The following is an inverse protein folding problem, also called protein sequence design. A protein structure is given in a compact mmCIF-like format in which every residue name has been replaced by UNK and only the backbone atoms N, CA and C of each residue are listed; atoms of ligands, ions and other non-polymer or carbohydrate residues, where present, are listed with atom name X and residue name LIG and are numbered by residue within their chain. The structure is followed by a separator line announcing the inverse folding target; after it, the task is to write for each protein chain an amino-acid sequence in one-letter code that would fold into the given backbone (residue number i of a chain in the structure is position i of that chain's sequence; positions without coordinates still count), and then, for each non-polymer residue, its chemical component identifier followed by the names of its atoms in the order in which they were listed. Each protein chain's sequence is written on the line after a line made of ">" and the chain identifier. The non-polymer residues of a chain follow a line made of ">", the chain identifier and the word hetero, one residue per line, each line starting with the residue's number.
data_IF_393928346756
#
_entry.id   IF_393928346756
#
_cell.length_a   1.000
_cell.length_b   1.000
_cell.length_c   1.000
_cell.angle_alpha   90.00
_cell.angle_beta   90.00
_cell.angle_gamma   90.00
#
_symmetry.space_group_name_H-M   'P 1'
#
loop_
_entity.id
_entity.type
_entity.pdbx_description
1 polymer ?
#
# COMPACT_ATOMS: atom_id res chain seq x y z
N UNK A 1 7.83 20.38 -20.47
CA UNK A 1 6.81 20.57 -19.57
C UNK A 1 7.15 21.28 -18.52
N UNK A 2 6.17 22.13 -18.30
CA UNK A 2 6.26 23.51 -17.09
C UNK A 2 6.41 22.40 -16.41
N UNK A 3 7.23 23.50 -15.13
CA UNK A 3 7.63 23.11 -13.60
C UNK A 3 6.70 23.89 -12.40
N UNK A 4 6.32 23.58 -11.91
CA UNK A 4 5.76 23.95 -10.55
C UNK A 4 6.54 24.01 -9.01
N UNK A 5 6.42 24.94 -8.41
CA UNK A 5 7.02 25.34 -7.45
C UNK A 5 6.29 25.22 -6.34
N UNK A 6 7.04 23.96 -4.98
CA UNK A 6 5.86 24.17 -4.07
C UNK A 6 6.87 24.13 -2.59
N UNK A 7 6.39 24.10 -1.50
CA UNK A 7 7.17 24.19 -0.82
C UNK A 7 7.02 23.09 0.28
N UNK A 8 7.91 22.18 0.91
CA UNK A 8 8.06 20.96 1.38
C UNK A 8 8.21 21.43 2.66
N UNK A 9 7.54 20.86 3.76
CA UNK A 9 8.27 21.67 5.09
C UNK A 9 9.32 22.82 5.45
N UNK A 10 8.71 24.37 4.36
CA UNK A 10 9.62 25.39 4.09
C UNK A 10 10.35 24.74 3.52
N UNK A 11 10.77 24.12 2.63
CA UNK A 11 12.02 24.11 1.38
C UNK A 11 10.98 24.57 -0.16
N UNK A 12 11.85 25.57 -0.65
CA UNK A 12 11.35 25.09 -2.11
C UNK A 12 11.89 24.60 -3.05
N UNK A 13 10.76 23.46 -3.61
CA UNK A 13 11.22 22.24 -4.50
C UNK A 13 10.77 22.74 -5.45
N UNK A 14 11.08 22.67 -7.15
CA UNK A 14 10.40 23.05 -8.57
C UNK A 14 10.48 21.22 -8.85
N UNK A 15 9.55 20.38 -9.23
CA UNK A 15 8.96 19.42 -9.78
C UNK A 15 8.38 19.81 -10.74
N UNK A 16 8.02 18.67 -12.51
CA UNK A 16 7.16 18.82 -13.01
C UNK A 16 5.53 18.77 -12.57
N UNK A 17 4.98 19.46 -13.35
CA UNK A 17 3.44 19.85 -13.32
C UNK A 17 2.97 18.23 -13.37
N UNK A 18 2.08 17.85 -13.00
CA UNK A 18 1.41 17.11 -12.46
C UNK A 18 2.11 15.56 -11.59
N UNK A 19 3.47 15.87 -11.34
CA UNK A 19 4.05 15.34 -9.97
C UNK A 19 3.13 14.71 -9.12
N UNK A 20 3.62 13.86 -8.24
CA UNK A 20 2.81 14.12 -6.62
C UNK A 20 3.42 14.62 -5.49
N UNK A 21 3.03 15.87 -4.37
CA UNK A 21 3.41 15.88 -3.48
C UNK A 21 4.57 14.65 -2.94
N UNK A 22 4.65 13.22 -2.99
CA UNK A 22 5.45 11.84 -2.82
C UNK A 22 7.06 12.41 -3.29
N UNK A 23 6.57 12.76 -5.09
CA UNK A 23 7.70 12.69 -5.46
C UNK A 23 8.36 13.73 -5.42
N UNK A 24 7.70 15.34 -5.07
CA UNK A 24 8.20 16.72 -4.53
C UNK A 24 9.32 16.09 -3.17
N UNK A 25 8.50 15.44 -2.48
CA UNK A 25 9.23 15.22 -1.27
C UNK A 25 10.53 14.22 -1.24
N UNK A 26 10.06 13.20 -2.11
CA UNK A 26 11.47 12.42 -2.42
C UNK A 26 12.72 13.07 -3.26
N UNK A 27 12.61 14.19 -4.06
CA UNK A 27 13.38 15.08 -4.84
C UNK A 27 14.22 15.58 -3.65
N UNK A 28 13.92 15.90 -2.42
CA UNK A 28 14.31 16.58 -0.98
C UNK A 28 14.76 15.48 -0.28
N UNK A 29 14.60 14.31 -0.28
CA UNK A 29 14.89 13.47 0.66
C UNK A 29 14.32 13.20 1.58
N UNK A 30 12.86 13.80 1.79
CA UNK A 30 12.26 13.83 2.59
C UNK A 30 11.39 12.46 3.09
N UNK A 31 11.40 11.57 3.59
CA UNK A 31 10.84 10.51 3.60
C UNK A 31 9.58 10.53 4.36
N UNK A 32 8.47 10.27 3.27
CA UNK A 32 6.93 9.62 3.73
C UNK A 32 6.44 8.60 3.51
N UNK A 33 5.79 7.92 4.68
CA UNK A 33 5.93 6.13 4.58
C UNK A 33 4.49 5.91 3.56
N UNK A 34 4.82 4.79 2.93
CA UNK A 34 3.88 4.36 2.05
C UNK A 34 3.54 2.84 1.87
N UNK A 35 2.60 2.44 1.97
CA UNK A 35 2.63 0.65 2.02
C UNK A 35 1.66 0.20 0.29
N UNK A 36 0.80 0.89 0.06
CA UNK A 36 0.33 0.64 -1.07
C UNK A 36 0.53 1.36 -2.61
N UNK A 37 1.36 2.55 -2.20
CA UNK A 37 2.53 3.37 -3.41
C UNK A 37 3.47 1.94 -3.84
N UNK A 38 3.64 1.73 -4.83
CA UNK A 38 5.02 1.15 -5.02
C UNK A 38 5.81 1.75 -6.67
N UNK A 39 6.65 2.16 -6.75
CA UNK A 39 7.43 2.91 -7.80
C UNK A 39 7.36 2.36 -8.94
N UNK A 40 7.93 0.49 -9.04
CA UNK A 40 7.98 -0.34 -10.08
C UNK A 40 7.32 -1.34 -9.10
N UNK A 41 6.21 -1.77 -9.73
CA UNK A 41 5.69 -3.50 -9.78
C UNK A 41 6.11 -4.30 -10.63
N UNK A 42 6.82 -3.53 -11.55
CA UNK A 42 7.45 -4.35 -13.01
C UNK A 42 7.28 -3.59 -14.12
N UNK A 43 8.44 -3.74 -14.88
CA UNK A 43 8.42 -2.86 -16.22
C UNK A 43 8.31 -1.47 -16.27
N UNK A 44 8.71 -0.75 -15.69
CA UNK A 44 8.12 0.61 -14.70
C UNK A 44 6.77 0.94 -14.58
N UNK A 45 5.74 -0.17 -14.35
CA UNK A 45 4.51 0.31 -14.02
C UNK A 45 4.51 0.47 -12.55
N UNK A 46 4.05 1.85 -12.00
CA UNK A 46 3.81 2.25 -11.06
C UNK A 46 2.54 1.84 -10.24
N UNK A 47 2.11 1.65 -9.08
CA UNK A 47 0.93 1.15 -8.46
C UNK A 47 0.43 2.41 -7.43
N UNK A 48 -0.78 2.72 -7.81
CA UNK A 48 -1.11 4.09 -7.05
C UNK A 48 -2.58 4.21 -7.00
N UNK A 49 -2.86 3.61 -5.97
CA UNK A 49 -4.39 2.92 -5.49
C UNK A 49 -4.46 3.96 -4.80
N UNK A 50 -4.19 4.78 -3.95
CA UNK A 50 -3.99 5.68 -2.86
C UNK A 50 -5.07 5.42 -1.72
N UNK A 51 -5.14 3.84 -1.42
CA UNK A 51 -5.79 2.96 -0.60
C UNK A 51 -5.70 2.54 0.48
N UNK A 52 -4.23 2.74 0.83
CA UNK A 52 -3.39 3.03 2.70
C UNK A 52 -3.96 4.21 3.53
N UNK A 53 -3.77 5.09 2.99
CA UNK A 53 -3.50 6.46 3.28
C UNK A 53 -2.69 6.38 4.42
N UNK A 54 -1.39 5.67 4.13
CA UNK A 54 -0.13 5.74 5.33
C UNK A 54 0.30 7.05 4.90
N UNK A 55 0.63 7.76 3.58
CA UNK A 55 1.22 9.01 2.82
C UNK A 55 0.58 10.05 3.30
N UNK A 56 -0.43 10.12 4.22
CA UNK A 56 -1.12 11.32 4.17
C UNK A 56 0.28 12.28 5.09
N UNK A 57 -0.28 13.67 4.16
CA UNK A 57 -0.03 14.96 4.43
C UNK A 57 -0.82 16.09 4.81
N UNK A 58 -0.14 17.32 5.18
CA UNK A 58 -1.32 18.22 5.51
C UNK A 58 -0.90 19.14 4.40
N UNK A 59 -1.43 19.37 3.82
CA UNK A 59 -1.09 20.85 2.34
C UNK A 59 -2.59 21.72 2.62
N UNK A 60 -1.78 22.97 2.02
CA UNK A 60 -2.56 24.43 1.54
C UNK A 60 -2.26 24.22 -0.12
N UNK A 61 -3.25 25.01 -0.37
CA UNK A 61 -2.94 25.26 -1.64
C UNK A 61 -4.09 24.15 -2.99
N UNK A 62 -4.17 22.62 -2.66
CA UNK A 62 -4.64 22.42 -3.24
C UNK A 62 -6.11 22.27 -3.70
N UNK A 63 -6.98 22.90 -2.42
CA UNK A 63 -8.55 23.08 -2.55
C UNK A 63 -9.17 24.63 -1.95
N UNK A 64 -7.75 25.47 -1.70
CA UNK A 64 -8.11 26.40 -0.79
C UNK A 64 -7.21 27.03 -0.29
N UNK A 65 -6.79 27.91 0.61
CA UNK A 65 -5.95 28.15 1.54
C UNK A 65 -5.92 26.92 2.70
N UNK A 66 -6.89 26.77 2.99
CA UNK A 66 -6.98 26.11 4.27
C UNK A 66 -5.92 24.94 4.10
N UNK A 67 -5.77 24.45 5.02
CA UNK A 67 -4.81 23.10 5.80
C UNK A 67 -5.80 22.23 5.72
N UNK A 68 -5.52 21.00 4.63
CA UNK A 68 -6.47 19.59 4.68
C UNK A 68 -5.10 18.23 4.44
N UNK A 69 -6.09 17.11 4.64
CA UNK A 69 -4.99 16.07 5.02
C UNK A 69 -5.45 15.74 3.63
N UNK A 70 -4.31 15.26 2.68
CA UNK A 70 -4.05 14.82 1.44
C UNK A 70 -3.58 13.43 1.56
N UNK A 71 -3.60 11.97 0.68
CA UNK A 71 -2.90 11.35 0.19
C UNK A 71 -1.87 11.83 -0.49
N UNK A 72 0.18 12.11 -0.39
CA UNK A 72 0.98 12.25 -0.57
C UNK A 72 1.14 11.38 -2.42
N UNK A 73 1.13 10.07 -2.27
CA UNK A 73 1.24 9.14 -3.52
C UNK A 73 0.19 9.71 -4.82
N UNK A 74 -1.14 10.15 -4.52
CA UNK A 74 -2.34 10.73 -5.56
C UNK A 74 -2.55 12.31 -5.50
N UNK A 75 -1.63 13.00 -4.94
CA UNK A 75 -2.59 14.49 -5.19
C UNK A 75 -1.52 15.25 -5.91
N UNK A 76 -2.06 15.39 -7.03
CA UNK A 76 -0.86 15.98 -8.26
C UNK A 76 -0.69 17.42 -8.21
N UNK A 77 0.06 17.58 -8.35
CA UNK A 77 0.93 19.24 -8.23
C UNK A 77 0.90 19.67 -9.52
N UNK A 78 -0.46 21.13 -9.49
CA UNK A 78 -0.66 21.67 -10.72
C UNK A 78 -0.52 23.23 -11.07
N UNK A 79 -0.49 23.72 -9.60
CA UNK A 79 0.42 25.10 -9.70
C UNK A 79 1.03 25.17 -8.95
N UNK A 80 1.40 26.85 -8.74
CA UNK A 80 3.07 27.31 -7.61
C UNK A 80 2.08 27.41 -6.52
N UNK A 81 3.07 27.12 -5.45
CA UNK A 81 2.37 27.69 -3.81
C UNK A 81 1.81 26.85 -3.06
N UNK A 82 1.72 25.67 -4.05
CA UNK A 82 1.47 24.73 -2.63
C UNK A 82 2.40 24.27 -1.60
N UNK A 83 1.56 24.51 -0.60
CA UNK A 83 2.15 23.66 0.65
C UNK A 83 2.18 22.64 1.34
N UNK A 84 3.04 21.81 1.63
CA UNK A 84 3.24 20.30 2.09
C UNK A 84 3.83 20.35 3.60
N UNK A 85 3.16 19.75 4.63
CA UNK A 85 4.05 19.36 5.78
C UNK A 85 3.83 18.17 5.84
N UNK A 86 4.83 17.71 5.94
CA UNK A 86 5.36 15.56 6.11
C UNK A 86 5.00 15.68 7.30
N UNK A 87 5.12 16.12 8.76
CA UNK A 87 5.22 16.14 9.82
C UNK A 87 4.78 17.11 10.72
N UNK A 88 3.48 17.29 10.51
CA UNK A 88 2.54 17.96 11.70
C UNK A 88 1.62 17.07 12.33
N UNK A 89 1.69 17.53 13.32
CA UNK A 89 0.70 16.91 14.63
C UNK A 89 -0.01 16.32 14.08
N UNK A 90 -0.62 16.87 13.46
CA UNK A 90 -2.26 16.51 12.41
C UNK A 90 -1.81 14.89 11.59
N UNK A 91 -1.01 15.27 10.80
CA UNK A 91 -0.28 14.35 9.76
C UNK A 91 -0.07 12.62 10.71
N UNK A 92 0.74 13.27 11.93
CA UNK A 92 1.68 12.31 12.54
C UNK A 92 0.20 11.08 13.44
N UNK A 93 -0.51 12.20 13.80
CA UNK A 93 -2.03 11.42 13.99
C UNK A 93 -2.32 10.60 13.51
N UNK A 94 -2.78 11.26 12.35
CA UNK A 94 -4.00 10.42 10.79
C UNK A 94 -3.16 8.96 10.44
N UNK A 95 -1.66 9.33 10.42
CA UNK A 95 -0.87 8.42 10.05
C UNK A 95 -0.82 7.27 11.10
N UNK A 96 -1.07 7.25 12.02
CA UNK A 96 -0.74 6.26 13.15
C UNK A 96 -2.52 5.76 13.61
N UNK A 97 -3.32 6.50 13.22
CA UNK A 97 -4.47 6.01 13.09
C UNK A 97 -4.51 4.93 11.98
N UNK A 98 -4.49 5.44 11.12
CA UNK A 98 -4.68 4.60 10.08
C UNK A 98 -3.77 3.35 10.05
N UNK A 99 -2.63 3.46 10.74
CA UNK A 99 -1.91 1.89 10.75
C UNK A 99 -2.47 1.00 11.73
N UNK A 100 -2.85 1.89 13.17
CA UNK A 100 -3.80 0.88 13.65
C UNK A 100 -5.13 0.41 13.15
N UNK A 101 -5.69 1.10 12.65
CA UNK A 101 -7.20 0.45 11.88
C UNK A 101 -6.45 -0.38 10.69
N UNK A 102 -5.35 -0.64 9.79
CA UNK A 102 -4.56 -1.87 9.14
C UNK A 102 -4.47 -2.69 10.04
N UNK A 103 -3.98 -2.43 11.18
CA UNK A 103 -3.44 -4.05 12.23
C UNK A 103 -4.30 -4.04 12.54
N UNK A 104 -5.86 -3.72 12.80
CA UNK A 104 -7.03 -3.85 13.60
C UNK A 104 -7.82 -5.25 12.63
N UNK A 105 -7.76 -5.72 11.34
CA UNK A 105 -7.68 -6.32 10.54
C UNK A 105 -6.69 -7.45 10.34
N UNK A 106 -5.57 -7.13 10.46
CA UNK A 106 -4.40 -8.09 10.15
C UNK A 106 -3.88 -9.07 11.50
N UNK A 107 -4.03 -10.22 11.14
CA UNK A 107 -3.24 -11.68 11.85
C UNK A 107 -1.94 -11.12 12.46
N UNK A 108 -2.01 -11.19 14.07
CA UNK A 108 -0.86 -11.45 14.12
C UNK A 108 0.04 -11.97 15.16
N UNK A 109 -0.01 -12.81 14.47
CA UNK A 109 0.98 -14.32 14.29
C UNK A 109 2.59 -14.05 13.48
N UNK A 110 2.96 -12.98 13.89
CA UNK A 110 4.29 -12.64 12.72
C UNK A 110 5.60 -13.69 13.10
N UNK A 111 5.61 -14.30 13.82
CA UNK A 111 6.20 -15.33 14.66
C UNK A 111 6.52 -16.34 13.62
N UNK A 112 5.24 -16.82 12.99
CA UNK A 112 5.20 -18.22 12.37
C UNK A 112 4.63 -17.84 10.70
N UNK A 113 4.60 -16.66 10.90
CA UNK A 113 4.27 -15.85 9.26
C UNK A 113 5.69 -16.33 8.28
N UNK A 114 5.30 -16.45 7.20
CA UNK A 114 6.20 -16.79 6.25
C UNK A 114 6.97 -15.26 5.97
N UNK A 115 6.25 -13.83 6.06
CA UNK A 115 6.75 -12.96 5.76
C UNK A 115 7.35 -12.35 6.78
N UNK A 116 7.68 -13.19 8.21
CA UNK A 116 8.53 -12.49 8.97
C UNK A 116 9.86 -11.98 8.75
N UNK A 117 10.34 -10.79 9.57
CA UNK A 117 11.07 -9.60 8.91
C UNK A 117 11.36 -8.89 8.08
N UNK A 118 10.43 -10.05 6.70
CA UNK A 118 10.08 -9.21 5.45
C UNK A 118 8.96 -8.92 4.81
N UNK A 119 8.36 -8.36 6.18
CA UNK A 119 7.10 -7.78 6.19
C UNK A 119 7.02 -6.27 6.31
N UNK A 120 6.88 -5.61 4.89
CA UNK A 120 6.97 -4.19 4.97
C UNK A 120 5.62 -3.65 6.08
N UNK A 121 4.58 -4.73 6.18
CA UNK A 121 3.94 -3.43 7.48
C UNK A 121 4.27 -3.92 8.38
N UNK A 122 4.82 -5.21 8.81
CA UNK A 122 5.91 -4.92 10.44
C UNK A 122 6.97 -4.02 10.52
N UNK A 123 7.79 -3.57 9.59
CA UNK A 123 8.24 -2.62 9.34
C UNK A 123 7.32 -1.35 9.64
N UNK A 124 6.78 -1.10 8.96
CA UNK A 124 5.69 0.49 9.31
C UNK A 124 5.48 0.26 11.17
N UNK A 125 5.07 -0.76 11.24
CA UNK A 125 4.45 -0.82 12.30
C UNK A 125 5.16 -0.59 13.59
N UNK A 126 6.52 -0.95 13.63
CA UNK A 126 7.45 -0.63 14.27
C UNK A 126 8.13 0.87 14.09
N UNK A 127 8.53 1.26 12.76
CA UNK A 127 7.98 2.77 13.04
C UNK A 127 7.43 3.49 13.24
N UNK A 128 6.40 3.58 13.43
CA UNK A 128 5.30 4.10 14.32
C UNK A 128 5.08 3.61 15.53
N UNK A 129 5.84 3.05 16.36
CA UNK A 129 5.93 2.44 17.47
C UNK A 129 4.63 1.92 17.98
N UNK A 130 3.62 1.37 16.98
CA UNK A 130 2.55 0.19 17.70
C UNK A 130 2.89 -0.90 18.49
N UNK A 131 2.60 -0.69 19.57
CA UNK A 131 2.74 -2.08 20.53
C UNK A 131 1.70 -2.67 20.79
N UNK A 132 0.63 -1.83 20.73
CA UNK A 132 -0.80 -2.07 21.09
C UNK A 132 -1.91 -1.23 19.81
N UNK A 133 -2.68 -2.36 19.66
CA UNK A 133 -3.90 -2.29 19.36
C UNK A 133 -5.34 -1.03 19.58
N UNK A 134 -5.54 0.17 19.81
CA UNK A 134 -6.72 0.45 20.35
C UNK A 134 -7.84 0.02 19.71
N UNK A 135 -8.44 -0.17 18.47
CA UNK A 135 -9.32 -0.42 17.36
C UNK A 135 -9.45 -2.23 17.36
N UNK A 136 -10.67 -2.55 17.72
CA UNK A 136 -11.45 -4.04 17.60
C UNK A 136 -11.52 -3.87 16.29
N UNK A 137 -10.91 -4.67 15.32
CA UNK A 137 -11.08 -4.86 14.01
C UNK A 137 -12.01 -5.94 13.58
N UNK A 138 -12.69 -6.39 12.77
CA UNK A 138 -13.32 -8.16 12.39
C UNK A 138 -12.41 -8.67 11.25
N UNK A 139 -11.53 -9.58 12.23
CA UNK A 139 -10.95 -10.48 11.69
C UNK A 139 -11.55 -11.74 10.63
N UNK A 140 -11.30 -12.07 9.54
CA UNK A 140 -12.03 -12.83 8.52
C UNK A 140 -11.21 -14.05 8.41
N UNK A 141 -11.36 -14.99 8.94
CA UNK A 141 -10.98 -16.36 8.40
C UNK A 141 -11.60 -16.89 7.35
N UNK A 142 -10.40 -16.52 6.41
CA UNK A 142 -10.79 -17.10 5.04
C UNK A 142 -10.35 -18.31 4.80
N UNK A 143 -10.13 -19.23 3.63
CA UNK A 143 -9.87 -20.45 3.43
C UNK A 143 -8.60 -20.06 3.01
N UNK A 144 -7.60 -20.94 3.86
CA UNK A 144 -6.02 -20.85 2.58
C UNK A 144 -6.37 -21.47 0.94
N UNK A 145 -5.81 -20.59 0.79
CA UNK A 145 -5.94 -21.30 -0.81
C UNK A 145 -4.49 -21.87 -1.67
N UNK A 146 -4.26 -22.84 -1.61
CA UNK A 146 -3.25 -23.53 -2.35
C UNK A 146 -3.32 -23.51 -3.30
N UNK A 147 -2.57 -23.31 -4.38
CA UNK A 147 -1.95 -23.94 -5.81
C UNK A 147 -0.78 -24.26 -5.87
N UNK A 148 -0.38 -24.82 -6.65
CA UNK A 148 1.30 -25.40 -7.15
C UNK A 148 2.18 -24.50 -7.05
N UNK A 149 2.01 -23.00 -7.26
CA UNK A 149 2.64 -22.37 -7.57
C UNK A 149 2.75 -21.23 -6.27
N UNK A 150 1.57 -21.37 -6.08
CA UNK A 150 1.44 -20.20 -5.20
C UNK A 150 0.11 -20.37 -3.71
N UNK A 151 0.88 -19.93 -2.72
CA UNK A 151 -0.34 -19.70 -1.82
C UNK A 151 -0.92 -18.60 -1.23
N UNK A 152 -2.01 -18.48 -1.06
CA UNK A 152 -2.86 -17.31 -0.57
C UNK A 152 -3.39 -17.37 0.73
N UNK A 153 -3.11 -16.36 1.52
CA UNK A 153 -3.91 -15.95 3.06
C UNK A 153 -4.63 -15.00 2.66
N UNK A 154 -5.57 -14.55 2.52
CA UNK A 154 -6.50 -13.65 2.11
C UNK A 154 -6.40 -12.57 3.33
N UNK A 155 -6.92 -13.50 4.88
CA UNK A 155 -6.62 -13.32 5.81
C UNK A 155 -5.34 -11.79 6.24
N UNK A 156 -4.40 -12.42 5.54
CA UNK A 156 -3.26 -11.22 6.10
C UNK A 156 -3.62 -10.20 4.98
N UNK A 157 -4.46 -10.00 4.31
CA UNK A 157 -4.41 -8.97 2.63
C UNK A 157 -4.98 -7.79 3.49
N UNK A 158 -4.28 -6.76 2.71
CA UNK A 158 -3.91 -5.10 3.50
C UNK A 158 -4.72 -4.03 2.37
N UNK A 159 -5.11 -4.89 0.99
CA UNK A 159 -5.84 -3.70 0.20
C UNK A 159 -5.00 -2.85 -0.62
N UNK A 160 -3.44 -3.83 -0.77
CA UNK A 160 -2.79 -2.57 -1.30
C UNK A 160 -2.72 -2.10 -2.61
N UNK A 161 -3.30 -3.64 -3.86
CA UNK A 161 -3.65 -3.70 -4.60
C UNK A 161 -2.25 -3.95 -5.66
N UNK A 162 -1.03 -4.32 -5.51
CA UNK A 162 -0.02 -4.24 -5.82
C UNK A 162 0.18 -5.55 -6.92
N UNK A 163 -0.24 -6.68 -6.28
CA UNK A 163 -1.02 -7.71 -7.02
C UNK A 163 -1.90 -7.88 -8.11
N UNK A 164 -2.87 -6.96 -7.96
CA UNK A 164 -3.64 -6.77 -8.78
C UNK A 164 -3.12 -6.02 -10.47
N UNK A 165 -2.48 -5.01 -10.05
CA UNK A 165 -1.75 -4.17 -10.88
C UNK A 165 -0.77 -4.89 -11.57
N UNK A 166 0.56 -5.49 -10.96
CA UNK A 166 1.03 -6.35 -11.62
C UNK A 166 0.61 -7.39 -12.32
N UNK A 167 -0.22 -8.43 -11.94
CA UNK A 167 -1.36 -9.46 -12.79
C UNK A 167 -2.19 -8.67 -14.06
N UNK A 168 -2.49 -7.61 -13.58
CA UNK A 168 -3.42 -6.58 -15.05
C UNK A 168 -2.71 -6.13 -15.75
N UNK A 169 -1.70 -5.21 -15.04
CA UNK A 169 -0.94 -4.47 -16.08
C UNK A 169 0.34 -4.57 -16.85
N UNK A 170 1.25 -5.86 -16.17
CA UNK A 170 2.74 -6.15 -16.04
C UNK A 170 2.45 -7.80 -17.18
N UNK A 171 1.42 -8.41 -16.43
CA UNK A 171 1.43 -9.64 -16.47
C UNK A 171 0.25 -10.10 -17.80
N UNK A 172 -0.34 -8.92 -17.93
CA UNK A 172 -2.04 -8.75 -19.08
C UNK A 172 -2.79 -10.22 -18.64
N UNK A 173 -2.50 -11.10 -17.17
CA UNK A 173 -3.63 -12.19 -17.05
C UNK A 173 -4.78 -11.66 -16.73
N UNK A 174 -5.39 -10.88 -15.82
CA UNK A 174 -6.52 -10.29 -15.38
C UNK A 174 -6.84 -10.87 -14.47
N UNK A 175 -6.23 -12.13 -13.53
CA UNK A 175 -6.60 -12.85 -12.46
C UNK A 175 -6.83 -12.71 -11.69
N UNK A 176 -6.41 -11.02 -10.94
CA UNK A 176 -6.60 -10.98 -9.56
C UNK A 176 -7.09 -9.36 -9.98
N UNK A 177 -8.41 -8.92 -8.72
CA UNK A 177 -9.25 -7.83 -8.66
C UNK A 177 -9.39 -7.75 -7.54
N UNK A 178 -10.30 -6.63 -6.88
CA UNK A 178 -10.60 -6.21 -5.88
C UNK A 178 -11.82 -6.34 -5.62
N UNK A 179 -11.50 -7.07 -4.34
CA UNK A 179 -13.44 -8.00 -3.93
C UNK A 179 -14.39 -7.23 -2.77
N UNK A 180 -15.47 -7.05 -2.20
CA UNK A 180 -15.92 -6.88 -1.24
C UNK A 180 -15.58 -5.44 -1.05
N UNK A 181 -16.49 -5.04 0.10
CA UNK A 181 -16.48 -3.72 0.76
C UNK A 181 -16.21 -3.50 2.37
N UNK A 182 -15.79 -2.77 2.57
CA UNK A 182 -15.04 -2.59 4.33
C UNK A 182 -14.12 -3.45 4.92
N UNK A 183 -14.46 -4.56 6.07
CA UNK A 183 -13.63 -5.41 6.23
C UNK A 183 -13.35 -6.88 5.46
N UNK A 184 -14.31 -7.18 4.91
CA UNK A 184 -14.12 -8.16 3.81
C UNK A 184 -13.92 -8.00 2.51
N UNK A 185 -13.20 -6.70 2.42
CA UNK A 185 -12.49 -6.30 1.30
C UNK A 185 -10.88 -7.02 0.61
N UNK A 186 -10.96 -7.53 -0.18
CA UNK A 186 -9.98 -8.22 -0.39
C UNK A 186 -9.60 -8.04 -1.99
N UNK A 187 -8.35 -8.80 -2.30
CA UNK A 187 -8.38 -8.74 -3.75
C UNK A 187 -7.83 -9.85 -4.23
N UNK A 188 -8.61 -10.56 -4.77
CA UNK A 188 -8.76 -12.22 -5.26
C UNK A 188 -9.26 -12.12 -6.62
N UNK A 189 -9.30 -13.35 -6.84
CA UNK A 189 -9.74 -13.73 -8.08
C UNK A 189 -11.52 -13.37 -8.35
N UNK A 190 -12.21 -13.37 -9.53
CA UNK A 190 -13.20 -13.34 -9.72
C UNK A 190 -14.07 -13.97 -8.90
N UNK A 191 -15.20 -13.78 -8.47
CA UNK A 191 -16.17 -14.54 -7.31
C UNK A 191 -15.26 -15.82 -6.12
N UNK A 192 -14.27 -14.94 -5.67
CA UNK A 192 -12.99 -15.23 -4.72
C UNK A 192 -12.93 -16.13 -5.09
N UNK A 193 -13.03 -17.26 -6.48
CA UNK A 193 -12.65 -18.73 -6.24
C UNK A 193 -11.24 -18.98 -6.33
N UNK A 194 -10.57 -20.23 -5.88
CA UNK A 194 -9.54 -20.95 -5.96
C UNK A 194 -8.88 -20.46 -7.24
N UNK A 195 -7.75 -19.83 -7.59
CA UNK A 195 -6.51 -19.64 -8.05
C UNK A 195 -6.24 -20.61 -9.30
N UNK A 196 -6.49 -21.85 -8.68
CA UNK A 196 -6.48 -23.10 -9.52
C UNK A 196 -7.46 -23.17 -10.97
N UNK A 197 -8.93 -22.75 -10.22
CA UNK A 197 -9.82 -22.35 -10.90
C UNK A 197 -10.14 -21.12 -11.97
N UNK A 198 -9.42 -20.65 -11.62
CA UNK A 198 -9.42 -19.06 -12.32
C UNK A 198 -8.44 -18.76 -13.63
N UNK A 199 -8.10 -17.54 -14.25
CA UNK A 199 -7.17 -17.63 -15.53
C UNK A 199 -6.07 -17.55 -14.98
N UNK A 200 -5.46 -17.68 -14.08
CA UNK A 200 -4.17 -17.54 -13.11
C UNK A 200 -3.10 -18.48 -14.20
N UNK A 201 -1.93 -17.82 -14.62
CA UNK A 201 -1.00 -18.72 -15.06
C UNK A 201 -0.51 -19.17 -14.29
N UNK A 202 -0.06 -19.15 -13.04
CA UNK A 202 0.79 -18.89 -11.53
C UNK A 202 2.25 -18.49 -11.66
N UNK A 203 2.11 -17.44 -12.96
CA UNK A 203 3.45 -16.21 -12.89
C UNK A 203 4.54 -16.68 -11.82
N UNK A 204 3.70 -15.85 -10.33
CA UNK A 204 4.55 -15.81 -9.39
C UNK A 204 4.76 -14.43 -9.13
N UNK A 205 4.36 -13.65 -10.36
CA UNK A 205 4.60 -11.92 -9.87
C UNK A 205 3.85 -11.32 -8.95
N UNK A 206 2.81 -11.59 -8.49
CA UNK A 206 1.60 -11.55 -7.87
C UNK A 206 2.41 -11.52 -5.89
N UNK A 207 2.98 -12.97 -5.45
CA UNK A 207 3.69 -12.70 -4.69
C UNK A 207 5.14 -12.08 -4.10
N UNK A 208 6.12 -12.42 -5.86
CA UNK A 208 7.44 -10.86 -5.71
C UNK A 208 6.74 -9.00 -4.94
N UNK A 209 5.41 -9.02 -5.31
CA UNK A 209 5.37 -7.41 -5.06
C UNK A 209 3.74 -7.26 -4.35
N UNK A 210 4.08 -8.69 -3.51
CA UNK A 210 2.98 -8.49 -2.11
C UNK A 210 3.76 -7.80 -0.92
N UNK A 211 3.20 -6.77 -0.35
CA UNK A 211 4.25 -6.48 0.96
C UNK A 211 3.47 -7.21 2.14
N UNK A 212 2.58 -8.23 2.60
CA UNK A 212 2.53 -8.80 3.36
C UNK A 212 2.78 -10.02 3.10
N UNK A 213 2.38 -11.61 4.01
CA UNK A 213 2.58 -12.68 3.75
C UNK A 213 0.91 -13.09 3.14
N UNK A 214 -0.04 -12.09 2.45
CA UNK A 214 -0.82 -12.95 1.77
C UNK A 214 -1.06 -13.44 0.33
N UNK A 215 0.26 -13.61 -0.04
CA UNK A 215 0.71 -14.44 -1.19
C UNK A 215 2.22 -14.40 -1.43
N UNK A 216 2.64 -15.78 -1.51
CA UNK A 216 3.64 -16.37 -1.22
C UNK A 216 3.93 -17.41 -2.31
N UNK A 217 4.84 -17.64 -2.71
CA UNK A 217 5.88 -18.52 -3.51
C UNK A 217 5.47 -20.17 -2.60
N UNK A 218 4.96 -21.09 -3.36
CA UNK A 218 4.53 -22.23 -2.35
C UNK A 218 5.84 -22.81 -1.98
N UNK A 219 7.03 -22.71 -2.57
CA UNK A 219 8.32 -23.13 -2.11
C UNK A 219 8.64 -22.14 -0.75
N UNK A 220 8.13 -21.34 -0.30
CA UNK A 220 8.22 -20.45 0.68
C UNK A 220 7.79 -21.23 2.30
N UNK A 221 6.79 -21.58 1.65
CA UNK A 221 5.83 -22.59 2.52
C UNK A 221 6.60 -23.90 3.83
N UNK A 222 7.22 -24.64 2.17
CA UNK A 222 7.40 -25.71 2.88
C UNK A 222 9.17 -25.60 3.23
N UNK A 223 9.68 -24.67 3.73
CA UNK A 223 10.50 -24.07 4.18
C UNK A 223 10.48 -23.64 5.59
N UNK A 224 9.15 -23.72 6.50
CA UNK A 224 8.89 -23.32 7.20
C UNK A 224 8.50 -24.47 8.57
N UNK A 225 8.84 -25.90 8.35
CA UNK A 225 8.41 -27.12 8.79
C UNK A 225 9.62 -27.73 8.46
#
# INVERSE_FOLDING_TARGET
>A
MANVSVIINGTKVEVPAGSTILDAANKINVHIPTLCYCKDVGCGTSNKPASCRLCVVEATGIRGPRKILVPACATPLSRDGVGGWTNSLRALKARRTVMELLLSDHPMNCLTCTKNQDCELQKLAAEFGIREIKFKGERNDLPLDVSPALVRDLSKCVMCRRCETVCNKVQTVGALTGNGRGFVAKVGTASMIPLADSSCTFCGQCANVCPTGAIVGNNKVANVW
#
